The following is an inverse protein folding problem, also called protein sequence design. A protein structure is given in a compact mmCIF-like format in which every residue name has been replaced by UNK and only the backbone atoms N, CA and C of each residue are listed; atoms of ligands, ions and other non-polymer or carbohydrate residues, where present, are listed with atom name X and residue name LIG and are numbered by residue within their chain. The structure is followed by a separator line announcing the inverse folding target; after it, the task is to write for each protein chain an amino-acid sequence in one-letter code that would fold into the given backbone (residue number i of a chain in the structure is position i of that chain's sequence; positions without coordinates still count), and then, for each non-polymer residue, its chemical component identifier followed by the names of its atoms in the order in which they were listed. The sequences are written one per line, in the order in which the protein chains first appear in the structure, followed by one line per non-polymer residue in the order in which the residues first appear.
data_IF_669750965003
#
_entry.id   IF_669750965003
#
_cell.length_a   1.000
_cell.length_b   1.000
_cell.length_c   1.000
_cell.angle_alpha   90.00
_cell.angle_beta   90.00
_cell.angle_gamma   90.00
#
_symmetry.space_group_name_H-M   'P 1'
#
loop_
_entity.id
_entity.type
_entity.pdbx_description
1 polymer ?
#
# COMPACT_ATOMS: atom_id res chain seq x y z
N UNK A 1 -22.04 -21.79 2.35
CA UNK A 1 -23.17 -21.04 1.74
C UNK A 1 -22.36 -19.18 1.58
N UNK A 2 -22.43 -18.23 3.01
CA UNK A 2 -22.06 -16.86 3.30
C UNK A 2 -20.63 -17.18 2.76
N UNK A 3 -20.16 -17.60 3.35
CA UNK A 3 -18.39 -17.46 2.57
C UNK A 3 -18.05 -17.72 1.48
N UNK A 4 -18.93 -18.31 0.52
CA UNK A 4 -18.16 -18.53 -1.10
C UNK A 4 -19.50 -17.14 -1.92
N UNK A 5 -20.34 -16.63 -1.37
CA UNK A 5 -21.08 -15.86 -1.99
C UNK A 5 -20.08 -14.54 -1.55
N UNK A 6 -19.44 -14.42 -0.17
CA UNK A 6 -18.46 -12.80 0.14
C UNK A 6 -17.22 -13.03 -0.84
N UNK A 7 -16.48 -14.54 -1.28
CA UNK A 7 -15.60 -14.47 -2.06
C UNK A 7 -15.73 -14.63 -3.07
N UNK A 8 -17.08 -14.53 -3.76
CA UNK A 8 -16.99 -14.48 -5.14
C UNK A 8 -16.54 -14.21 -6.42
N UNK A 9 -16.17 -12.79 -6.22
CA UNK A 9 -15.54 -11.94 -7.45
C UNK A 9 -14.82 -10.67 -6.42
N UNK A 10 -15.29 -9.84 -5.59
CA UNK A 10 -14.92 -8.89 -4.93
C UNK A 10 -13.50 -8.79 -4.45
N UNK A 11 -12.88 -9.58 -3.84
CA UNK A 11 -11.47 -9.75 -3.22
C UNK A 11 -10.78 -9.91 -4.27
N UNK A 12 -10.61 -10.60 -5.14
CA UNK A 12 -9.62 -10.53 -5.99
C UNK A 12 -9.57 -9.95 -6.56
N UNK A 13 -10.93 -9.02 -7.17
CA UNK A 13 -10.79 -8.15 -8.37
C UNK A 13 -10.02 -7.01 -7.59
N UNK A 14 -10.29 -7.03 -5.73
CA UNK A 14 -9.30 -5.82 -5.75
C UNK A 14 -7.85 -5.80 -5.12
N UNK A 15 -7.46 -6.93 -5.37
CA UNK A 15 -6.21 -7.58 -5.16
C UNK A 15 -5.84 -7.47 -6.56
N UNK A 16 -6.50 -7.81 -7.57
CA UNK A 16 -5.62 -7.67 -8.80
C UNK A 16 -5.83 -6.20 -9.58
N UNK A 17 -6.67 -5.46 -8.87
CA UNK A 17 -6.33 -4.11 -9.11
C UNK A 17 -5.31 -3.43 -8.43
N UNK A 18 -4.95 -3.55 -7.31
CA UNK A 18 -4.12 -3.37 -6.66
C UNK A 18 -2.58 -3.89 -7.15
N UNK A 19 -2.42 -4.90 -7.77
CA UNK A 19 -1.26 -5.72 -8.35
C UNK A 19 -1.55 -5.18 -9.80
N UNK A 20 -2.62 -4.58 -10.23
CA UNK A 20 -2.13 -3.20 -11.81
C UNK A 20 -1.89 -2.13 -11.31
N UNK A 21 -2.23 -1.58 -10.35
CA UNK A 21 -2.20 -0.48 -10.23
C UNK A 21 -0.57 -0.25 -9.26
N UNK A 22 -0.10 -1.10 -8.63
CA UNK A 22 1.26 -1.07 -8.25
C UNK A 22 2.09 -1.35 -9.63
N UNK A 23 2.12 -1.95 -10.36
CA UNK A 23 3.12 -2.27 -11.86
C UNK A 23 3.02 -0.94 -12.85
N UNK A 24 1.49 0.05 -12.93
CA UNK A 24 1.73 0.98 -13.83
C UNK A 24 1.59 2.26 -12.89
N UNK A 25 1.65 2.83 -11.77
CA UNK A 25 1.48 3.58 -11.65
C UNK A 25 2.82 3.89 -10.09
N UNK A 26 2.14 3.04 -9.28
CA UNK A 26 2.87 2.96 -7.96
C UNK A 26 4.65 2.96 -7.95
N UNK A 27 4.61 2.01 -8.72
CA UNK A 27 6.52 1.59 -8.60
C UNK A 27 7.09 2.68 -10.00
N UNK A 28 6.30 3.42 -10.93
CA UNK A 28 7.01 4.50 -11.17
C UNK A 28 6.96 5.89 -10.53
N UNK A 29 6.29 5.98 -9.78
CA UNK A 29 5.78 7.39 -8.69
C UNK A 29 7.11 7.27 -7.47
N UNK A 30 7.22 5.62 -7.03
CA UNK A 30 8.35 5.67 -6.25
C UNK A 30 9.03 5.62 -6.39
N UNK A 31 9.56 4.82 -7.65
CA UNK A 31 11.13 5.11 -8.66
C UNK A 31 11.71 6.31 -8.12
N UNK A 32 10.60 6.59 -8.87
CA UNK A 32 11.13 8.79 -9.27
C UNK A 32 11.47 9.30 -7.42
N UNK A 33 10.30 9.35 -6.49
CA UNK A 33 10.38 9.69 -5.13
C UNK A 33 11.98 9.19 -4.80
N UNK A 34 12.43 7.72 -4.65
CA UNK A 34 13.06 7.28 -3.87
C UNK A 34 14.54 7.62 -5.06
N UNK A 35 14.43 8.02 -6.26
CA UNK A 35 15.67 8.36 -7.14
C UNK A 35 15.77 9.87 -6.22
N UNK A 36 15.35 10.87 -6.76
CA UNK A 36 15.25 12.38 -5.79
C UNK A 36 15.44 12.32 -4.52
N UNK A 37 15.54 11.21 -3.90
CA UNK A 37 15.77 11.25 -2.29
C UNK A 37 17.10 10.77 -2.32
N UNK A 38 17.53 9.86 -2.63
CA UNK A 38 19.10 9.51 -3.35
C UNK A 38 19.87 10.06 -4.08
N UNK A 39 19.52 11.27 -4.95
CA UNK A 39 19.92 11.98 -5.54
C UNK A 39 20.10 13.81 -5.05
N UNK A 40 19.44 13.52 -4.02
CA UNK A 40 19.20 15.07 -3.97
C UNK A 40 18.75 15.95 -4.87
N UNK A 41 17.88 15.75 -5.39
CA UNK A 41 17.14 16.30 -6.55
C UNK A 41 15.35 16.39 -6.39
N UNK A 42 14.87 16.90 -7.02
CA UNK A 42 13.03 16.89 -7.29
C UNK A 42 13.05 16.01 -7.83
N UNK A 43 11.77 15.44 -7.95
CA UNK A 43 11.03 14.08 -8.99
C UNK A 43 11.12 14.87 -10.44
N UNK A 44 11.28 16.29 -10.36
CA UNK A 44 11.08 16.77 -11.79
C UNK A 44 12.06 16.48 -12.12
N UNK A 45 13.77 16.71 -11.44
CA UNK A 45 14.86 16.52 -11.89
C UNK A 45 15.48 15.40 -12.25
N UNK A 46 15.06 14.38 -11.55
CA UNK A 46 14.75 12.57 -11.92
C UNK A 46 14.43 12.22 -13.21
N UNK A 47 13.29 12.89 -13.66
CA UNK A 47 12.63 12.44 -14.96
C UNK A 47 13.48 13.31 -16.00
N UNK A 48 13.71 14.30 -15.51
CA UNK A 48 14.85 14.88 -16.76
C UNK A 48 16.36 14.27 -16.84
N UNK A 49 16.54 13.51 -16.12
CA UNK A 49 18.35 13.23 -15.71
C UNK A 49 17.48 11.13 -16.19
N UNK A 50 17.10 10.78 -16.04
CA UNK A 50 16.70 9.20 -16.15
C UNK A 50 16.07 8.98 -17.44
N UNK A 51 16.84 7.79 -18.56
CA UNK A 51 16.12 7.70 -19.70
C UNK A 51 14.72 6.56 -19.51
N UNK A 52 14.15 6.98 -20.34
CA UNK A 52 12.72 6.24 -20.65
C UNK A 52 12.42 5.03 -19.96
N UNK A 53 13.40 4.29 -20.20
CA UNK A 53 13.81 2.33 -20.16
C UNK A 53 13.93 2.67 -18.12
N UNK A 54 14.17 3.31 -17.53
CA UNK A 54 14.25 2.88 -16.20
C UNK A 54 12.91 3.75 -15.34
N UNK A 55 12.63 4.49 -16.17
CA UNK A 55 11.37 5.49 -15.49
C UNK A 55 9.84 4.34 -15.98
N UNK A 56 10.04 3.89 -16.98
CA UNK A 56 8.87 3.00 -17.39
C UNK A 56 8.73 1.76 -16.61
N UNK A 57 10.12 1.09 -16.67
CA UNK A 57 10.23 -0.48 -15.57
C UNK A 57 11.80 -0.24 -14.71
N UNK A 58 10.28 1.06 -13.20
CA UNK A 58 11.82 1.33 -12.28
C UNK A 58 12.16 -0.64 -11.87
N UNK A 59 13.67 -0.60 -11.38
CA UNK A 59 13.76 -2.20 -10.13
C UNK A 59 12.30 -2.08 -8.99
N UNK A 60 12.28 -3.07 -8.62
CA UNK A 60 11.20 -3.17 -7.37
C UNK A 60 9.81 -3.28 -7.59
N UNK A 61 9.45 -2.67 -9.21
CA UNK A 61 8.30 -3.48 -9.79
C UNK A 61 7.22 -4.46 -9.42
N UNK A 62 8.21 -5.74 -9.03
CA UNK A 62 7.55 -6.80 -8.58
C UNK A 62 7.33 -6.82 -7.19
N UNK A 63 8.57 -6.33 -5.96
CA UNK A 63 8.00 -5.89 -4.88
C UNK A 63 6.72 -4.76 -4.74
N UNK A 64 6.60 -4.07 -5.59
CA UNK A 64 5.85 -3.14 -5.40
C UNK A 64 4.41 -3.51 -5.75
N UNK A 65 4.07 -4.19 -6.88
CA UNK A 65 2.99 -5.12 -7.14
C UNK A 65 2.75 -6.32 -5.38
N UNK A 66 3.67 -7.11 -5.39
CA UNK A 66 3.07 -7.90 -4.26
C UNK A 66 2.68 -7.48 -2.61
N UNK A 67 3.47 -5.90 -2.86
CA UNK A 67 2.68 -5.18 -1.88
C UNK A 67 1.31 -4.80 -1.85
N UNK A 68 1.18 -4.25 -2.57
CA UNK A 68 -0.23 -3.92 -3.30
C UNK A 68 -1.35 -4.63 -3.40
N UNK A 69 -1.17 -5.54 -3.43
CA UNK A 69 -1.87 -7.17 -3.61
C UNK A 69 -2.97 -7.07 -1.92
N UNK A 70 -1.95 -6.92 -1.17
CA UNK A 70 -2.61 -7.54 0.19
C UNK A 70 -2.87 -5.98 0.93
N UNK A 71 -2.66 -4.82 0.28
CA UNK A 71 -2.85 -3.57 0.47
C UNK A 71 -4.20 -3.23 0.44
N UNK A 72 -4.27 -3.52 -0.53
CA UNK A 72 -5.58 -3.54 -1.72
C UNK A 72 -7.05 -4.14 -1.35
N UNK A 73 -6.39 -5.87 -0.90
CA UNK A 73 -7.31 -6.88 -0.19
C UNK A 73 -7.70 -6.32 0.99
N UNK A 74 -6.82 -5.55 2.02
CA UNK A 74 -7.68 -4.80 3.08
C UNK A 74 -8.06 -3.34 3.09
N UNK A 75 -7.79 -3.08 1.84
CA UNK A 75 -8.64 -1.30 1.55
C UNK A 75 -9.88 -1.86 1.26
N UNK A 76 -9.84 -2.81 0.07
CA UNK A 76 -11.78 -2.77 -0.37
C UNK A 76 -12.53 -4.29 -0.11
N UNK A 77 -11.87 -4.97 0.85
CA UNK A 77 -12.68 -6.09 1.61
C UNK A 77 -12.85 -6.06 3.05
N UNK A 78 -11.19 -6.05 3.37
CA UNK A 78 -11.25 -6.39 4.99
C UNK A 78 -11.62 -5.09 6.06
N UNK A 79 -11.63 -3.73 5.30
CA UNK A 79 -12.03 -2.72 5.86
C UNK A 79 -13.13 -2.85 6.16
N UNK A 80 -14.25 -3.07 4.84
CA UNK A 80 -15.49 -2.57 4.99
C UNK A 80 -16.17 -3.74 5.56
N UNK A 81 -15.51 -4.61 5.88
CA UNK A 81 -15.71 -6.18 6.52
C UNK A 81 -15.97 -5.69 8.17
N UNK A 82 -14.86 -4.95 8.67
CA UNK A 82 -14.36 -4.44 10.12
C UNK A 82 -15.44 -3.26 10.03
N UNK A 83 -15.92 -2.74 9.31
CA UNK A 83 -16.59 -1.28 9.44
C UNK A 83 -17.85 -2.33 9.53
N UNK A 84 -18.90 -2.70 8.85
CA UNK A 84 -20.34 -3.68 8.81
C UNK A 84 -20.09 -4.14 10.37
N UNK A 85 -19.55 -4.80 10.88
CA UNK A 85 -19.14 -5.74 11.98
C UNK A 85 -19.01 -4.32 13.26
N UNK A 86 -18.39 -3.52 13.23
CA UNK A 86 -18.66 -2.48 14.36
C UNK A 86 -19.62 -1.37 14.07
N UNK A 87 -20.01 -1.27 13.11
CA UNK A 87 -21.64 -0.74 12.86
C UNK A 87 -22.56 -1.79 13.67
N UNK A 88 -22.59 -2.55 13.01
CA UNK A 88 -23.23 -3.76 14.18
C UNK A 88 -23.28 -3.88 15.57
N UNK A 89 -22.25 -3.64 15.72
CA UNK A 89 -21.95 -3.84 17.80
C UNK A 89 -21.86 -3.12 18.19
N UNK A 90 -21.90 -1.28 17.69
CA UNK A 90 -21.76 -0.13 18.56
C UNK A 90 -23.17 0.53 18.30
N UNK A 91 -24.42 -0.41 17.55
CA UNK A 91 -25.73 0.12 18.03
C UNK A 91 -25.89 1.60 18.34
N UNK A 92 -25.15 2.61 17.16
CA UNK A 92 -25.39 3.95 16.95
C UNK A 92 -24.66 4.75 17.82
N UNK A 93 -23.81 4.16 18.62
CA UNK A 93 -23.32 4.76 20.03
C UNK A 93 -22.12 5.48 19.64
N UNK A 94 -21.30 5.06 18.59
CA UNK A 94 -20.26 5.67 18.08
C UNK A 94 -20.58 6.57 16.91
N UNK A 95 -20.00 7.86 16.62
CA UNK A 95 -20.12 8.30 15.60
C UNK A 95 -19.42 7.90 14.13
N UNK A 96 -20.17 7.59 13.50
CA UNK A 96 -20.18 7.31 12.08
C UNK A 96 -18.45 7.78 11.55
N UNK A 97 -17.77 8.41 11.73
CA UNK A 97 -15.89 9.38 11.76
C UNK A 97 -15.61 8.56 12.44
N UNK A 98 -15.71 7.71 13.59
CA UNK A 98 -15.09 7.50 14.93
C UNK A 98 -14.96 5.37 14.61
N UNK A 99 -16.15 4.99 13.43
CA UNK A 99 -16.03 3.75 13.17
C UNK A 99 -15.17 3.62 11.67
N UNK A 100 -15.29 4.54 11.10
CA UNK A 100 -14.59 4.55 9.85
C UNK A 100 -12.81 4.62 10.07
N UNK A 101 -12.81 5.45 10.94
CA UNK A 101 -11.10 5.54 11.38
C UNK A 101 -10.75 4.65 12.23
N UNK A 102 -11.52 3.70 13.08
CA UNK A 102 -10.70 2.87 13.86
C UNK A 102 -10.83 1.22 12.69
N UNK A 103 -11.71 1.20 11.78
CA UNK A 103 -11.52 0.01 10.87
C UNK A 103 -10.54 0.18 10.10
N UNK A 104 -10.65 1.54 9.33
CA UNK A 104 -8.78 1.94 8.31
C UNK A 104 -7.51 1.40 9.28
N UNK A 105 -7.78 1.60 10.33
CA UNK A 105 -6.58 1.60 11.58
C UNK A 105 -6.05 -0.17 11.49
N UNK A 106 -7.74 -0.32 11.63
CA UNK A 106 -7.67 -2.42 12.31
C UNK A 106 -7.11 -3.24 10.68
N UNK A 107 -7.78 -2.84 9.82
CA UNK A 107 -7.07 -3.07 8.25
C UNK A 107 -5.90 -2.62 7.99
N UNK A 108 -5.24 -1.50 8.33
CA UNK A 108 -3.96 -1.06 8.03
C UNK A 108 -2.86 -2.09 9.04
N UNK A 109 -3.14 -2.52 10.20
CA UNK A 109 -2.46 -3.32 11.33
C UNK A 109 -2.40 -4.80 10.90
N UNK A 110 -3.40 -5.32 9.77
CA UNK A 110 -3.44 -6.23 9.08
C UNK A 110 -2.32 -6.23 7.95
N UNK A 111 -2.86 -5.13 7.22
CA UNK A 111 -1.95 -4.99 5.81
C UNK A 111 -0.45 -4.73 5.96
N UNK A 112 -0.01 -3.72 7.17
CA UNK A 112 0.97 -3.23 7.19
C UNK A 112 2.35 -4.22 7.29
N UNK A 113 2.00 -5.64 8.47
CA UNK A 113 3.12 -6.81 8.52
C UNK A 113 3.00 -7.64 7.40
N UNK A 114 1.89 -7.21 6.83
CA UNK A 114 1.83 -8.53 5.13
C UNK A 114 2.48 -7.72 4.21
N UNK A 115 2.33 -6.38 4.02
CA UNK A 115 3.41 -5.75 3.27
C UNK A 115 4.38 -5.01 3.30
N UNK A 116 5.11 -5.44 4.63
CA UNK A 116 5.89 -4.77 4.91
C UNK A 116 7.37 -4.73 4.48
N UNK A 117 7.59 -6.11 4.62
CA UNK A 117 9.25 -6.81 4.01
C UNK A 117 9.53 -6.12 1.95
N UNK A 118 8.05 -6.42 1.68
CA UNK A 118 7.81 -5.80 -0.29
C UNK A 118 8.56 -4.76 -0.30
N UNK A 119 8.03 -3.55 0.52
CA UNK A 119 8.47 -2.19 0.38
C UNK A 119 9.92 -1.74 0.73
N UNK A 120 10.41 -2.74 2.07
CA UNK A 120 11.85 -2.13 2.43
C UNK A 120 12.86 -3.04 0.87
N UNK A 121 11.97 -4.05 0.53
CA UNK A 121 12.93 -4.76 -0.59
C UNK A 121 12.72 -3.73 -1.97
N UNK A 122 11.46 -3.65 -2.24
CA UNK A 122 11.56 -2.27 -3.13
C UNK A 122 12.12 -0.77 -3.27
N UNK A 123 11.62 -0.20 -2.04
CA UNK A 123 12.31 0.35 -1.84
C UNK A 123 14.27 0.54 -1.85
N UNK A 124 15.06 -0.46 -1.38
CA UNK A 124 16.34 -0.74 -1.91
C UNK A 124 16.84 -1.46 -3.22
N UNK A 125 16.24 -1.92 -4.03
CA UNK A 125 16.14 -2.19 -5.24
C UNK A 125 15.95 -0.68 -5.94
N UNK A 126 14.96 0.59 -5.82
CA UNK A 126 14.95 1.60 -6.32
C UNK A 126 16.14 2.17 -6.12
N UNK A 127 16.46 2.43 -4.72
CA UNK A 127 17.51 3.16 -4.28
C UNK A 127 19.39 2.53 -4.89
N UNK A 128 19.10 1.69 -4.83
CA UNK A 128 20.40 1.21 -5.70
C UNK A 128 20.74 0.45 -6.82
N UNK A 129 19.42 0.34 -7.48
CA UNK A 129 19.35 -0.18 -8.65
C UNK A 129 19.81 -1.48 -8.61
N UNK A 130 19.47 -2.77 -7.42
CA UNK A 130 19.59 -3.82 -7.49
C UNK A 130 18.90 -4.70 -7.69
N UNK A 131 19.11 -6.10 -7.67
CA UNK A 131 18.12 -7.73 -8.10
C UNK A 131 17.22 -7.67 -6.46
N UNK A 132 16.42 -8.31 -6.49
CA UNK A 132 15.67 -8.82 -5.46
C UNK A 132 16.79 -9.40 -4.05
N UNK A 133 17.49 -10.02 -4.93
CA UNK A 133 18.46 -11.08 -4.12
C UNK A 133 19.68 -10.18 -3.17
N UNK A 134 20.37 -9.04 -4.25
CA UNK A 134 21.02 -8.45 -3.69
C UNK A 134 20.64 -7.56 -2.62
N UNK A 135 18.92 -6.72 -2.72
CA UNK A 135 18.31 -5.96 -1.89
C UNK A 135 18.01 -6.73 -0.79
N UNK A 136 17.80 -8.29 -0.41
CA UNK A 136 17.92 -8.52 0.66
C UNK A 136 19.09 -9.03 1.48
N UNK A 137 20.22 -9.29 0.71
CA UNK A 137 21.51 -9.61 1.01
C UNK A 137 22.04 -8.68 1.89
N UNK A 138 21.86 -7.37 1.50
CA UNK A 138 21.98 -6.02 1.31
C UNK A 138 21.74 -5.60 3.03
N UNK A 139 20.40 -5.25 2.67
CA UNK A 139 19.36 -5.71 4.05
C UNK A 139 19.99 -6.24 5.53
N UNK A 140 20.24 -7.69 5.54
CA UNK A 140 20.68 -8.26 6.12
C UNK A 140 21.97 -8.10 6.61
N UNK A 141 22.98 -7.86 5.70
CA UNK A 141 24.24 -7.27 5.96
C UNK A 141 24.41 -5.95 6.91
N UNK A 142 22.99 -5.14 6.79
CA UNK A 142 23.16 -3.91 7.17
C UNK A 142 22.51 -3.84 9.17
N UNK A 143 21.60 -4.52 9.27
CA UNK A 143 20.84 -5.04 10.38
C UNK A 143 20.01 -6.69 10.14
N UNK A 144 20.04 -7.20 10.77
CA UNK A 144 19.28 -8.61 11.15
C UNK A 144 18.02 -8.81 11.29
N UNK A 145 17.40 -7.75 11.66
CA UNK A 145 15.68 -6.77 11.68
C UNK A 145 15.89 -6.03 10.64
N UNK A 146 16.33 -5.71 9.66
CA UNK A 146 15.87 -4.77 8.59
C UNK A 146 14.76 -4.70 7.40
N UNK A 147 14.31 -6.05 7.24
CA UNK A 147 13.00 -5.94 7.12
C UNK A 147 12.14 -5.64 7.57
N UNK A 148 11.79 -5.23 8.93
CA UNK A 148 10.65 -4.67 9.88
C UNK A 148 11.19 -3.38 10.13
N UNK A 149 12.43 -3.12 10.19
CA UNK A 149 12.82 -1.64 10.41
C UNK A 149 11.64 -0.64 9.99
N UNK A 150 10.81 0.15 10.99
CA UNK A 150 10.00 1.36 10.12
C UNK A 150 8.51 0.85 10.01
N UNK A 151 8.11 -0.80 10.90
CA UNK A 151 6.47 -1.39 10.28
C UNK A 151 5.85 -0.69 11.46
N UNK A 152 5.97 -0.02 12.26
CA UNK A 152 4.83 0.85 13.63
C UNK A 152 4.74 2.17 12.13
N UNK A 153 5.42 3.05 12.28
CA UNK A 153 5.33 4.61 11.81
C UNK A 153 5.14 4.23 10.16
N UNK A 154 4.77 3.11 9.45
CA UNK A 154 4.38 2.47 8.17
C UNK A 154 2.63 2.00 8.66
N UNK A 155 2.51 1.24 9.22
CA UNK A 155 1.55 0.78 9.58
C UNK A 155 0.42 2.01 9.97
N UNK A 156 0.96 2.82 10.56
CA UNK A 156 -0.19 4.55 10.76
C UNK A 156 -0.32 5.05 9.98
N UNK A 157 1.18 5.49 8.93
CA UNK A 157 0.39 5.89 7.59
C UNK A 157 -0.14 5.06 6.94
N UNK A 158 -0.17 4.43 6.68
CA UNK A 158 -1.23 3.01 6.16
C UNK A 158 -2.89 3.27 6.58
N UNK A 159 -2.67 3.33 7.74
CA UNK A 159 -3.91 3.96 8.41
C UNK A 159 -4.63 5.01 7.82
N UNK A 160 -3.95 5.76 7.84
CA UNK A 160 -4.29 7.49 7.38
C UNK A 160 -4.64 7.40 5.86
N UNK A 161 -4.07 6.87 4.67
CA UNK A 161 -4.38 6.26 3.94
C UNK A 161 -5.96 5.35 3.24
N UNK A 162 -5.88 4.24 3.85
CA UNK A 162 -6.86 3.23 4.07
C UNK A 162 -8.50 4.14 4.73
N UNK A 163 -7.70 5.14 5.36
CA UNK A 163 -9.24 6.11 5.96
C UNK A 163 -9.98 7.18 4.80
N UNK A 164 -8.90 7.89 4.26
CA UNK A 164 -8.58 8.72 3.30
C UNK A 164 -9.61 8.63 2.00
N UNK A 165 -9.20 7.34 1.55
CA UNK A 165 -9.44 6.95 0.06
C UNK A 165 -10.66 6.84 -0.11
N UNK A 166 -10.67 5.84 0.78
CA UNK A 166 -12.44 5.33 1.05
C UNK A 166 -13.36 6.45 1.30
N UNK A 167 -13.23 7.56 2.76
CA UNK A 167 -13.78 8.56 3.01
C UNK A 167 -14.21 9.59 2.13
N UNK A 168 -13.11 9.75 1.39
CA UNK A 168 -13.61 10.69 0.29
C UNK A 168 -14.22 10.39 -1.01
N UNK A 169 -13.94 8.75 -1.13
CA UNK A 169 -14.60 8.03 -2.56
C UNK A 169 -16.68 8.64 -1.99
N UNK A 170 -16.98 8.17 -0.70
CA UNK A 170 -17.92 8.14 0.26
C UNK A 170 -18.69 9.22 0.46
N UNK A 171 -18.01 10.58 0.32
CA UNK A 171 -18.18 11.76 0.26
C UNK A 171 -18.48 12.71 -0.97
N UNK A 172 -17.90 11.95 -2.03
CA UNK A 172 -17.51 12.88 -3.47
C UNK A 172 -19.45 12.20 -4.02
N UNK A 173 -19.19 10.55 -3.70
CA UNK A 173 -20.57 10.40 -4.29
C UNK A 173 -22.00 10.99 -3.76
N UNK A 174 -21.73 11.32 -2.56
CA UNK A 174 -23.23 11.76 -1.68
C UNK A 174 -23.70 13.43 -2.26
N UNK A 175 -22.20 13.91 -2.74
CA UNK A 175 -22.38 14.81 -3.42
C UNK A 175 -23.07 15.19 -4.76
N UNK A 176 -22.58 14.00 -5.67
CA UNK A 176 -22.56 14.19 -7.08
C UNK A 176 -24.52 12.96 -7.25
N UNK A 177 -24.67 12.81 -6.11
CA UNK A 177 -25.95 12.01 -6.42
C UNK A 177 -26.99 12.71 -5.38
#
# INVERSE_FOLDING_TARGET
ERLTAFLGKGPLAACLAGAVGGLCVASQIEGCITKAHVWKTTPLGVIRLMSLRPLLLPKGMVMTMCREVPCSGCLFFLRDWITERLEERLNGGAGHLGVEVLSAYLAAFVAGPLSHPQSVVAARQQAKDITIQAAIADIRRTSPHGLWTGVVPRTVALGGTLFIVPYMMKTVRRCLL
#
